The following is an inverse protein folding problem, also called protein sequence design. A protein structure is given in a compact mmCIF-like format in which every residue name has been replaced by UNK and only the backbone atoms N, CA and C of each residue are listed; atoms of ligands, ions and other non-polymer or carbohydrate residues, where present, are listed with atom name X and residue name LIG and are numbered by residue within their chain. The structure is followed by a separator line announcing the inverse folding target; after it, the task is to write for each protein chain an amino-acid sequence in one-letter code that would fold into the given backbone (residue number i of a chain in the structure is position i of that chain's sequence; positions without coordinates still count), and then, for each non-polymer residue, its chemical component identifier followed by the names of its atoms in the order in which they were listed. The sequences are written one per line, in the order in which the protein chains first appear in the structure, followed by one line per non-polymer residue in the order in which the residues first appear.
data_IF_393927357455
#
_entry.id   IF_393927357455
#
_cell.length_a   1.000
_cell.length_b   1.000
_cell.length_c   1.000
_cell.angle_alpha   90.00
_cell.angle_beta   90.00
_cell.angle_gamma   90.00
#
_symmetry.space_group_name_H-M   'P 1'
#
loop_
_entity.id
_entity.type
_entity.pdbx_description
1 polymer ?
#
# COMPACT_ATOMS: atom_id res chain seq x y z
N UNK A 1 1.04 -9.31 -1.99
CA UNK A 1 0.50 -7.73 -1.93
C UNK A 1 1.76 -6.37 -2.31
N UNK A 2 0.68 -5.57 -2.91
CA UNK A 2 1.64 -4.35 -3.04
C UNK A 2 1.39 -3.51 -2.48
N UNK A 3 2.50 -3.18 -1.88
CA UNK A 3 2.15 -1.91 -1.10
C UNK A 3 2.55 -0.43 -1.27
N UNK A 4 4.04 -0.04 -2.21
CA UNK A 4 4.60 0.62 -2.82
C UNK A 4 4.19 1.82 -3.36
N UNK A 5 3.22 1.51 -4.64
CA UNK A 5 2.56 2.66 -4.93
C UNK A 5 1.22 3.39 -3.95
N UNK A 6 0.77 2.87 -2.81
CA UNK A 6 -0.41 3.57 -2.16
C UNK A 6 0.59 3.82 -0.60
N UNK A 7 1.83 3.82 -0.49
CA UNK A 7 2.91 4.65 0.34
C UNK A 7 3.62 5.18 -0.62
N UNK A 8 3.83 5.47 -1.42
CA UNK A 8 4.48 6.31 -2.69
C UNK A 8 2.86 7.76 -2.38
N UNK A 9 1.78 7.30 -3.09
CA UNK A 9 1.30 8.37 -3.40
C UNK A 9 0.54 8.83 -1.90
N UNK A 10 1.13 8.36 -1.13
CA UNK A 10 0.35 9.46 0.68
C UNK A 10 1.71 10.34 0.48
N UNK A 11 0.53 11.12 1.46
CA UNK A 11 1.19 12.73 2.38
C UNK A 11 2.21 11.71 2.85
N UNK A 12 3.46 12.94 2.82
CA UNK A 12 4.81 12.78 3.32
C UNK A 12 4.44 13.58 4.44
N UNK A 13 3.56 12.36 5.28
CA UNK A 13 3.56 12.52 7.05
C UNK A 13 3.47 10.80 7.60
N UNK A 14 3.79 10.86 8.61
CA UNK A 14 3.76 8.80 9.48
C UNK A 14 2.13 8.99 9.62
N UNK A 15 1.33 8.93 9.79
CA UNK A 15 -0.09 9.14 9.68
C UNK A 15 -0.77 8.80 8.70
N UNK A 16 -0.01 9.80 7.74
CA UNK A 16 -0.88 9.27 5.88
C UNK A 16 -0.07 7.86 5.65
N UNK A 17 1.23 7.62 6.35
CA UNK A 17 1.73 6.67 5.38
C UNK A 17 1.30 5.09 6.10
N UNK A 18 0.65 5.50 7.67
CA UNK A 18 0.21 4.15 8.18
C UNK A 18 -0.86 3.68 7.97
N UNK A 19 -1.82 5.26 7.65
CA UNK A 19 -3.02 5.32 7.36
C UNK A 19 -3.32 4.12 5.43
N UNK A 20 -2.43 4.69 4.43
CA UNK A 20 -2.26 4.11 3.25
C UNK A 20 -1.55 2.92 3.34
N UNK A 21 -1.20 2.61 4.41
CA UNK A 21 -0.63 0.70 4.64
C UNK A 21 -2.07 0.16 4.99
N UNK A 22 -2.69 0.99 6.28
CA UNK A 22 -3.87 -0.28 6.48
C UNK A 22 -4.97 -0.18 5.67
N UNK A 23 -5.32 0.69 4.51
CA UNK A 23 -6.02 -0.03 3.35
C UNK A 23 -6.38 -1.02 3.23
N UNK A 24 -5.61 -1.88 3.36
CA UNK A 24 -5.33 -3.36 3.34
C UNK A 24 -5.76 -4.12 4.34
N UNK A 25 -5.85 -3.55 5.87
CA UNK A 25 -5.94 -4.45 6.66
C UNK A 25 -7.39 -3.78 7.45
N UNK A 26 -8.21 -2.66 7.27
CA UNK A 26 -9.05 -2.24 7.70
C UNK A 26 -10.19 -2.44 7.10
N UNK A 27 -11.05 -2.73 7.57
CA UNK A 27 -12.16 -3.45 6.62
C UNK A 27 -13.48 -3.05 6.91
N UNK A 28 -15.01 -2.69 6.05
CA UNK A 28 -15.97 -1.80 6.43
C UNK A 28 -16.10 -0.48 7.32
N UNK A 29 -16.41 -0.03 7.37
CA UNK A 29 -16.77 1.14 8.19
C UNK A 29 -16.45 1.87 9.29
N UNK A 30 -15.33 3.17 8.81
CA UNK A 30 -14.47 3.77 9.05
C UNK A 30 -14.99 4.40 11.08
N UNK A 31 -16.11 4.60 10.95
CA UNK A 31 -16.51 5.13 12.34
C UNK A 31 -16.04 4.38 13.65
N UNK A 32 -16.18 3.30 13.59
CA UNK A 32 -15.94 2.07 14.33
C UNK A 32 -14.50 1.89 15.08
N UNK A 33 -13.57 2.72 13.81
CA UNK A 33 -12.14 2.87 14.07
C UNK A 33 -11.83 4.53 14.29
N UNK A 34 -13.03 5.76 15.20
CA UNK A 34 -12.66 6.50 15.23
C UNK A 34 -11.99 6.40 16.82
N UNK A 35 -12.31 5.80 17.34
CA UNK A 35 -11.67 5.72 18.99
C UNK A 35 -10.17 4.92 18.68
N UNK A 36 -10.09 4.91 17.72
CA UNK A 36 -8.55 3.91 17.35
C UNK A 36 -7.59 4.43 16.87
N UNK A 37 -7.87 5.36 15.98
CA UNK A 37 -7.27 5.85 14.91
C UNK A 37 -7.70 6.94 14.94
N UNK A 38 -6.25 8.19 14.77
CA UNK A 38 -6.49 9.36 14.50
C UNK A 38 -7.13 9.96 13.16
N UNK A 39 -7.48 11.00 12.85
CA UNK A 39 -8.51 11.49 11.53
C UNK A 39 -7.52 11.43 10.93
N UNK A 40 -5.94 11.35 11.01
CA UNK A 40 -5.36 11.80 9.84
C UNK A 40 -4.96 10.32 9.08
N UNK A 41 -5.34 9.53 9.85
CA UNK A 41 -4.81 7.83 9.95
C UNK A 41 -5.93 6.84 9.54
N UNK A 42 -7.22 7.69 9.56
CA UNK A 42 -8.52 7.57 8.88
C UNK A 42 -8.57 8.19 7.03
N UNK A 43 -8.13 9.31 7.31
CA UNK A 43 -8.30 9.97 6.48
C UNK A 43 -6.60 9.16 5.57
N UNK A 44 -5.79 8.34 5.26
CA UNK A 44 -5.35 7.93 4.65
C UNK A 44 -5.65 6.33 4.58
N UNK A 45 -6.59 5.29 5.17
CA UNK A 45 -7.12 4.22 4.61
C UNK A 45 -8.29 4.86 3.69
N UNK A 46 -8.89 5.97 3.97
CA UNK A 46 -9.79 7.09 2.85
C UNK A 46 -8.99 7.10 1.36
N UNK A 47 -7.89 7.25 1.59
CA UNK A 47 -7.24 7.71 0.36
C UNK A 47 -6.71 7.14 -0.57
N UNK A 48 -5.90 5.57 0.62
CA UNK A 48 -5.92 3.90 -0.25
C UNK A 48 -7.21 3.55 -1.21
N UNK A 49 -8.83 3.58 -0.23
CA UNK A 49 -9.60 2.78 -1.17
C UNK A 49 -10.08 3.79 -2.13
N UNK A 50 -9.59 4.96 -1.93
CA UNK A 50 -9.94 6.22 -3.51
C UNK A 50 -9.03 5.62 -4.27
N UNK A 51 -7.53 5.67 -4.54
CA UNK A 51 -6.99 5.05 -5.30
C UNK A 51 -7.23 3.64 -6.07
N UNK A 52 -7.33 2.43 -5.05
CA UNK A 52 -8.09 1.69 -5.41
C UNK A 52 -9.42 1.38 -6.36
N UNK A 53 -10.58 2.07 -5.89
CA UNK A 53 -11.70 2.77 -6.63
C UNK A 53 -11.41 3.39 -8.20
N UNK A 54 -10.23 4.54 -7.71
CA UNK A 54 -9.70 5.02 -9.06
C UNK A 54 -9.11 3.45 -10.14
N UNK A 55 -8.27 3.25 -9.39
CA UNK A 55 -7.62 2.28 -9.96
C UNK A 55 -8.64 0.51 -11.01
N UNK A 56 -9.09 0.32 -10.03
CA UNK A 56 -10.11 -1.21 -10.16
C UNK A 56 -10.83 -0.79 -11.76
N UNK A 57 -11.22 1.26 -11.82
CA UNK A 57 -12.46 1.36 -12.63
C UNK A 57 -11.70 1.95 -13.69
N UNK A 58 -10.29 2.40 -13.89
CA UNK A 58 -9.60 2.58 -14.92
C UNK A 58 -9.13 1.73 -16.43
N UNK A 59 -9.97 2.27 -17.34
CA UNK A 59 -9.38 1.65 -18.82
C UNK A 59 -8.23 1.17 -18.94
N UNK A 60 -6.94 1.63 -18.53
CA UNK A 60 -5.75 1.19 -19.00
C UNK A 60 -6.01 -0.23 -17.52
N UNK A 61 -6.05 -0.55 -16.42
CA UNK A 61 -6.08 -1.53 -15.54
C UNK A 61 -6.64 -2.54 -15.71
N UNK A 62 -8.18 -2.14 -16.40
CA UNK A 62 -9.27 -3.18 -17.04
C UNK A 62 -8.12 -3.90 -17.87
N UNK A 63 -7.76 -3.22 -18.77
CA UNK A 63 -7.17 -3.59 -20.01
C UNK A 63 -6.23 -4.61 -19.70
N UNK A 64 -5.30 -4.23 -18.71
CA UNK A 64 -3.56 -5.21 -17.99
C UNK A 64 -4.66 -6.49 -17.43
N UNK A 65 -5.92 -6.44 -16.50
CA UNK A 65 -6.49 -7.79 -16.05
C UNK A 65 -6.46 -8.75 -17.00
N UNK A 66 -7.50 -8.18 -18.32
CA UNK A 66 -7.76 -8.89 -19.31
C UNK A 66 -7.13 -9.94 -20.32
N UNK A 67 -5.66 -9.11 -19.91
CA UNK A 67 -4.60 -10.26 -20.09
C UNK A 67 -4.23 -10.95 -19.65
N UNK A 68 -4.68 -11.35 -18.70
CA UNK A 68 -4.26 -12.28 -17.85
C UNK A 68 -5.53 -13.49 -18.06
N UNK A 69 -4.96 -14.74 -18.61
CA UNK A 69 -5.69 -15.84 -18.83
C UNK A 69 -6.80 -15.92 -18.10
N UNK A 70 -7.84 -16.77 -18.48
CA UNK A 70 -9.46 -17.21 -18.04
C UNK A 70 -9.19 -18.34 -17.07
N UNK A 71 -8.31 -18.69 -16.80
CA UNK A 71 -8.33 -19.33 -15.27
C UNK A 71 -7.69 -19.02 -14.28
N UNK A 72 -6.94 -17.89 -14.42
CA UNK A 72 -6.53 -16.72 -13.18
C UNK A 72 -7.53 -15.56 -12.83
N UNK A 73 -8.40 -15.44 -13.53
CA UNK A 73 -9.48 -14.23 -13.68
C UNK A 73 -9.51 -14.21 -11.94
N UNK A 74 -9.75 -14.61 -11.16
CA UNK A 74 -9.70 -14.34 -9.73
C UNK A 74 -8.48 -13.72 -9.21
N UNK A 75 -7.71 -13.83 -9.45
CA UNK A 75 -6.29 -13.35 -8.97
C UNK A 75 -5.54 -12.29 -10.12
N UNK A 76 -6.03 -12.06 -11.15
CA UNK A 76 -6.00 -10.71 -12.05
C UNK A 76 -5.43 -9.65 -11.07
N UNK A 77 -6.39 -9.46 -10.39
CA UNK A 77 -6.39 -7.86 -10.23
C UNK A 77 -5.10 -7.58 -8.90
N UNK A 78 -4.80 -9.40 -8.08
CA UNK A 78 -3.39 -8.81 -7.62
C UNK A 78 -2.13 -8.61 -8.07
N UNK A 79 -2.53 -9.70 -9.30
CA UNK A 79 -1.25 -10.17 -10.51
C UNK A 79 -0.60 -8.78 -10.82
N UNK A 80 -1.45 -7.74 -11.12
CA UNK A 80 -1.30 -6.49 -11.57
C UNK A 80 -1.35 -5.57 -11.01
N UNK A 81 -1.39 -5.79 -9.72
CA UNK A 81 -1.14 -4.86 -8.78
C UNK A 81 0.28 -5.38 -8.14
N UNK A 82 0.70 -6.42 -8.20
CA UNK A 82 2.09 -6.83 -8.30
C UNK A 82 3.09 -5.89 -9.22
N UNK A 83 2.51 -6.60 -10.19
CA UNK A 83 3.52 -6.20 -11.25
C UNK A 83 3.21 -4.65 -11.70
N UNK A 84 3.15 -3.57 -11.39
CA UNK A 84 2.63 -2.21 -10.74
C UNK A 84 3.76 -1.81 -10.00
N UNK A 85 3.80 -2.13 -8.76
CA UNK A 85 4.42 -1.84 -7.91
C UNK A 85 6.36 -2.16 -8.51
N UNK A 86 6.16 -3.83 -9.06
CA UNK A 86 7.11 -3.99 -9.35
C UNK A 86 8.00 -2.64 -10.29
N UNK A 87 7.29 -2.30 -11.50
CA UNK A 87 7.44 -1.18 -13.09
C UNK A 87 8.05 0.16 -11.89
N UNK A 88 7.01 0.19 -11.03
CA UNK A 88 7.56 1.30 -9.93
C UNK A 88 8.67 1.44 -9.35
N UNK A 89 8.74 0.26 -8.65
CA UNK A 89 10.29 -0.11 -8.03
C UNK A 89 11.21 -0.11 -9.12
N UNK A 90 11.35 -0.43 -10.52
CA UNK A 90 12.26 -0.51 -11.19
C UNK A 90 12.39 0.77 -11.90
N UNK A 91 11.39 1.69 -11.94
CA UNK A 91 11.37 2.79 -12.64
C UNK A 91 11.16 4.00 -11.68
N UNK A 92 11.65 3.53 -10.48
CA UNK A 92 11.69 4.87 -9.07
C UNK A 92 11.88 6.07 -9.92
N UNK A 93 13.39 6.17 -10.38
CA UNK A 93 13.40 7.56 -11.01
C UNK A 93 13.24 8.48 -11.85
N UNK A 94 12.23 8.15 -12.52
CA UNK A 94 11.20 8.95 -13.39
C UNK A 94 10.27 8.97 -12.52
N UNK A 95 9.81 8.94 -11.56
CA UNK A 95 8.69 9.39 -10.66
C UNK A 95 8.69 9.78 -8.76
N UNK A 96 10.62 10.07 -8.72
CA UNK A 96 10.73 10.70 -7.60
C UNK A 96 12.32 11.05 -7.88
N UNK A 97 12.58 11.58 -6.87
CA UNK A 97 14.08 12.13 -6.72
C UNK A 97 14.94 11.37 -5.83
N UNK A 98 13.71 11.20 -4.66
CA UNK A 98 14.44 10.40 -3.63
C UNK A 98 15.13 8.88 -3.82
N UNK A 99 16.16 8.39 -3.56
CA UNK A 99 16.52 6.96 -3.90
C UNK A 99 14.93 6.19 -3.12
N UNK A 100 14.41 5.01 -3.74
CA UNK A 100 13.61 4.20 -3.34
C UNK A 100 14.30 3.31 -2.12
N UNK A 101 15.44 3.40 -1.81
CA UNK A 101 15.87 2.25 -0.73
C UNK A 101 15.86 3.20 0.25
N UNK A 102 15.94 4.79 0.48
CA UNK A 102 15.80 5.54 1.14
C UNK A 102 14.54 5.95 1.80
N UNK A 103 13.70 6.04 0.81
CA UNK A 103 12.01 6.10 1.01
C UNK A 103 11.57 4.89 1.80
N UNK A 104 12.05 3.47 1.14
CA UNK A 104 10.96 2.16 2.01
C UNK A 104 11.88 2.17 3.56
N UNK A 105 13.33 2.64 3.71
CA UNK A 105 14.05 2.47 4.97
C UNK A 105 12.87 3.53 5.96
N UNK A 106 12.76 4.86 4.95
CA UNK A 106 11.49 5.78 6.26
C UNK A 106 10.25 5.55 6.47
N UNK A 107 10.04 4.36 5.40
CA UNK A 107 8.75 3.84 6.56
C UNK A 107 8.69 2.88 6.79
N UNK A 108 9.99 2.08 6.99
CA UNK A 108 9.95 0.88 7.87
C UNK A 108 10.19 1.58 9.56
N UNK A 109 11.27 2.85 9.41
CA UNK A 109 11.67 3.13 10.78
C UNK A 109 10.16 4.26 11.08
N UNK A 110 9.36 4.20 10.29
CA UNK A 110 7.50 4.76 10.71
C UNK A 110 6.88 3.77 11.48
N UNK A 111 6.60 2.43 10.88
CA UNK A 111 5.85 1.35 11.16
C UNK A 111 6.70 0.82 12.18
N UNK A 112 7.87 0.75 12.42
CA UNK A 112 8.75 0.23 13.82
C UNK A 112 8.34 0.94 15.17
N UNK A 113 7.99 2.48 14.92
CA UNK A 113 7.73 3.48 16.13
C UNK A 113 6.18 3.24 16.21
N UNK A 114 5.79 3.09 15.43
CA UNK A 114 4.45 2.88 15.94
C UNK A 114 3.73 1.66 15.57
N UNK A 115 4.10 0.77 16.08
CA UNK A 115 4.03 -0.81 15.54
C UNK A 115 2.97 -0.63 16.82
N UNK A 116 2.39 -0.23 17.95
CA UNK A 116 1.32 -0.60 18.89
C UNK A 116 0.16 -0.01 17.99
N UNK A 117 -0.05 0.71 17.43
CA UNK A 117 -1.18 1.01 16.41
C UNK A 117 -1.60 0.28 15.35
N UNK A 118 -0.75 -0.59 14.85
CA UNK A 118 -1.12 -1.43 14.15
C UNK A 118 -1.95 -2.55 14.35
N UNK A 119 -2.68 -3.44 13.07
CA UNK A 119 -3.42 -4.57 13.49
C UNK A 119 -2.64 -5.32 14.02
N UNK A 120 -2.90 -6.51 15.11
CA UNK A 120 -2.31 -7.87 15.54
C UNK A 120 -1.57 -8.37 14.02
N UNK A 121 -2.38 -8.78 13.15
CA UNK A 121 -1.80 -9.74 11.74
C UNK A 121 -0.73 -8.61 11.12
N UNK A 122 -0.94 -7.07 11.12
CA UNK A 122 0.50 -6.61 10.66
C UNK A 122 1.61 -6.78 11.68
N UNK A 123 1.41 -6.07 12.74
CA UNK A 123 2.78 -6.55 13.94
C UNK A 123 2.90 -8.05 13.48
N UNK A 124 2.32 -8.58 13.63
CA UNK A 124 3.07 -10.42 13.17
C UNK A 124 3.87 -10.61 12.01
N UNK A 125 3.46 -9.72 10.98
CA UNK A 125 4.12 -10.14 9.99
C UNK A 125 5.39 -8.67 9.79
N UNK A 126 5.08 -7.73 9.88
CA UNK A 126 5.67 -6.41 10.04
C UNK A 126 7.47 -7.25 9.98
N UNK A 127 8.00 -7.61 10.74
CA UNK A 127 9.47 -8.05 11.25
C UNK A 127 10.03 -9.25 9.83
N UNK A 128 8.67 -9.23 9.31
CA UNK A 128 8.94 -10.49 8.04
C UNK A 128 9.17 -9.06 6.74
N UNK A 129 7.98 -8.50 6.47
CA UNK A 129 7.97 -7.25 5.45
C UNK A 129 9.45 -6.39 5.29
N UNK A 130 10.30 -6.55 6.49
CA UNK A 130 11.42 -5.82 6.88
C UNK A 130 12.18 -6.65 6.47
N UNK A 131 12.82 -7.44 6.74
CA UNK A 131 14.23 -8.15 7.24
C UNK A 131 14.20 -8.70 5.25
N UNK A 132 13.09 -9.04 4.64
CA UNK A 132 12.58 -9.58 3.14
C UNK A 132 12.44 -8.05 2.02
N UNK A 133 12.41 -7.23 2.60
CA UNK A 133 12.34 -5.76 1.87
C UNK A 133 11.24 -5.63 1.32
N UNK A 134 10.07 -6.54 1.20
CA UNK A 134 9.13 -6.61 0.35
C UNK A 134 8.37 -5.52 0.13
N UNK A 135 8.48 -3.82 0.20
CA UNK A 135 8.47 -2.70 -0.45
C UNK A 135 9.62 -1.79 -1.81
N UNK A 136 10.53 -2.92 -1.81
CA UNK A 136 11.50 -2.84 -3.16
C UNK A 136 11.57 -3.85 -3.98
N UNK A 137 10.86 -4.54 -3.94
CA UNK A 137 10.49 -6.24 -4.76
C UNK A 137 9.69 -6.19 -6.25
#
# INVERSE_FOLDING_TARGET
MNYLAHLFLAKNTPESQIGNLLGDFVKGYLEQYETIYSHEIIQGIKTHRQVDCFTDTHPIYLRSKNRISNSHRRLAGIIIDICYDHFLANHWNLFAYENLDVFVQKIYIILQKNQEILPDRLQKILPKIISENWLSS
#
